data_IF_319340830232
#
_entry.id   IF_319340830232
#
_cell.length_a   1.000
_cell.length_b   1.000
_cell.length_c   1.000
_cell.angle_alpha   90.00
_cell.angle_beta   90.00
_cell.angle_gamma   90.00
#
_symmetry.space_group_name_H-M   'P 1'
#
loop_
_entity.id
_entity.type
_entity.pdbx_description
1 polymer ?
#
# COMPACT_ATOMS: atom_id res chain seq x y z
N UNK A 1 32.96 24.43 22.87
CA UNK A 1 32.52 23.12 21.53
C UNK A 1 30.95 23.61 21.02
N UNK A 2 30.98 23.97 20.09
CA UNK A 2 30.10 24.60 19.08
C UNK A 2 29.06 23.09 18.99
N UNK A 3 28.12 23.00 19.26
CA UNK A 3 26.86 22.63 19.51
C UNK A 3 26.66 21.82 18.19
N UNK A 4 26.36 20.41 18.27
CA UNK A 4 26.18 19.64 16.99
C UNK A 4 25.01 20.22 15.90
N UNK A 5 23.88 20.99 16.85
CA UNK A 5 22.71 22.15 16.35
C UNK A 5 22.98 22.87 15.16
N UNK A 6 24.39 23.32 14.98
CA UNK A 6 24.95 24.55 14.35
C UNK A 6 25.96 23.68 12.90
N UNK A 7 26.38 22.34 13.32
CA UNK A 7 26.38 21.97 12.13
C UNK A 7 25.41 21.36 11.09
N UNK A 8 24.40 20.35 11.77
CA UNK A 8 23.13 19.95 10.86
C UNK A 8 22.68 20.95 9.94
N UNK A 9 22.60 22.40 10.53
CA UNK A 9 21.59 23.47 9.95
C UNK A 9 22.59 23.87 9.22
N UNK A 10 23.86 24.04 8.80
CA UNK A 10 25.01 24.08 7.69
C UNK A 10 24.63 23.46 6.70
N UNK A 11 24.50 21.92 6.74
CA UNK A 11 24.32 20.90 5.98
C UNK A 11 23.30 20.75 5.10
N UNK A 12 22.22 21.13 5.81
CA UNK A 12 20.89 21.37 5.52
C UNK A 12 20.65 23.02 3.89
N UNK A 13 21.23 23.76 4.62
CA UNK A 13 21.35 24.82 4.06
C UNK A 13 22.28 24.56 2.47
N UNK A 14 23.28 23.58 2.64
CA UNK A 14 23.90 23.51 1.45
C UNK A 14 23.81 22.34 0.76
N UNK A 15 22.19 21.35 1.06
CA UNK A 15 21.50 20.78 0.24
C UNK A 15 20.24 21.16 -0.31
N UNK A 16 20.10 22.36 0.36
CA UNK A 16 18.57 23.05 -0.34
C UNK A 16 19.15 23.82 -1.63
N UNK A 17 20.25 24.46 -1.15
CA UNK A 17 20.75 25.66 -2.57
C UNK A 17 21.39 24.67 -3.57
N UNK A 18 21.85 23.33 -3.19
CA UNK A 18 22.24 22.41 -4.78
C UNK A 18 20.41 21.84 -5.62
N UNK A 19 19.39 21.86 -5.15
CA UNK A 19 18.46 21.37 -5.56
C UNK A 19 17.59 22.30 -6.24
N UNK A 20 17.87 23.62 -6.37
CA UNK A 20 16.83 24.61 -6.85
C UNK A 20 17.76 25.05 -8.21
N UNK A 21 19.17 24.44 -8.53
CA UNK A 21 19.60 25.04 -9.45
C UNK A 21 19.49 24.60 -11.29
N UNK A 22 18.74 23.63 -11.23
CA UNK A 22 19.07 22.77 -12.30
C UNK A 22 17.25 22.30 -13.14
N UNK A 23 16.06 22.57 -13.11
CA UNK A 23 15.29 22.39 -13.82
C UNK A 23 14.73 23.62 -14.34
N UNK A 24 14.55 24.16 -15.26
CA UNK A 24 14.38 25.01 -16.08
C UNK A 24 14.05 24.45 -17.92
N UNK A 25 12.97 23.83 -18.13
CA UNK A 25 12.76 23.88 -19.51
C UNK A 25 11.34 23.03 -20.26
N UNK A 26 10.32 23.82 -20.60
CA UNK A 26 9.03 23.24 -21.04
C UNK A 26 8.28 22.20 -21.49
N UNK A 27 7.10 22.16 -21.31
CA UNK A 27 6.24 22.41 -22.46
C UNK A 27 4.66 22.31 -21.94
N UNK A 28 3.87 23.64 -22.62
CA UNK A 28 2.10 23.64 -22.51
C UNK A 28 1.76 22.63 -23.76
N UNK A 29 0.36 22.15 -23.92
CA UNK A 29 -0.96 23.02 -23.88
C UNK A 29 -2.38 22.91 -24.10
N UNK A 30 -3.49 23.94 -23.49
CA UNK A 30 -4.03 23.96 -23.91
C UNK A 30 -5.62 23.19 -23.17
N UNK A 31 -6.74 24.24 -22.83
CA UNK A 31 -7.76 24.25 -22.42
C UNK A 31 -9.16 23.53 -22.05
N UNK A 32 -9.65 22.98 -21.42
CA UNK A 32 -11.06 22.87 -21.65
C UNK A 32 -11.71 23.04 -20.04
N UNK A 33 -13.18 23.61 -20.13
CA UNK A 33 -13.62 24.26 -18.54
C UNK A 33 -14.62 23.11 -18.06
N UNK A 34 -14.46 22.89 -16.81
CA UNK A 34 -15.82 23.37 -16.08
C UNK A 34 -15.14 23.23 -14.46
N UNK A 35 -16.63 24.38 -14.19
CA UNK A 35 -16.39 24.83 -12.53
C UNK A 35 -16.81 23.96 -11.28
N UNK A 36 -16.10 23.58 -10.37
CA UNK A 36 -17.00 23.99 -9.07
C UNK A 36 -16.25 24.68 -8.07
N UNK A 37 -17.24 25.33 -7.02
CA UNK A 37 -16.84 26.17 -5.74
C UNK A 37 -16.62 25.50 -4.89
N UNK A 38 -15.53 25.89 -3.62
CA UNK A 38 -15.78 26.13 -2.58
C UNK A 38 -14.75 25.42 -1.33
N UNK A 39 -13.78 25.52 -0.87
CA UNK A 39 -13.98 25.97 0.36
C UNK A 39 -12.77 27.17 1.03
N UNK A 40 -13.13 28.52 1.36
CA UNK A 40 -12.40 29.37 1.90
C UNK A 40 -11.83 29.04 3.36
N UNK A 41 -10.45 29.23 3.49
CA UNK A 41 -9.99 28.98 5.34
C UNK A 41 -8.75 30.21 4.58
N UNK A 42 -8.67 31.41 5.54
CA UNK A 42 -8.03 32.33 5.05
C UNK A 42 -6.95 32.40 6.73
N UNK A 43 -5.45 32.13 6.64
CA UNK A 43 -4.33 32.41 7.28
C UNK A 43 -2.99 33.33 7.14
N UNK A 44 -3.12 34.27 6.80
CA UNK A 44 -1.87 34.78 6.42
C UNK A 44 -0.57 34.68 6.96
N UNK A 45 0.60 34.77 5.95
CA UNK A 45 2.06 34.83 5.97
C UNK A 45 2.59 33.89 5.19
N UNK A 46 3.61 34.80 4.16
CA UNK A 46 4.75 34.58 3.77
C UNK A 46 4.64 33.60 2.40
N UNK A 47 4.50 34.20 1.38
CA UNK A 47 4.74 33.89 -0.40
C UNK A 47 5.13 33.13 -1.07
N UNK A 48 4.42 31.98 -0.54
CA UNK A 48 4.47 30.56 -1.01
C UNK A 48 3.89 30.56 -2.37
N UNK A 49 3.89 30.25 -3.66
CA UNK A 49 3.40 29.38 -4.43
C UNK A 49 2.49 28.85 -4.30
N UNK A 50 0.98 28.62 -3.62
CA UNK A 50 0.00 27.62 -3.71
C UNK A 50 -0.12 26.86 -5.20
N UNK A 51 -0.43 25.67 -5.25
CA UNK A 51 -0.24 24.93 -6.06
C UNK A 51 -2.08 25.12 -6.65
N UNK A 52 -2.19 26.01 -7.92
CA UNK A 52 -3.56 26.27 -8.60
C UNK A 52 -4.09 25.48 -9.56
N UNK A 53 -3.33 24.55 -9.94
CA UNK A 53 -3.63 23.84 -11.06
C UNK A 53 -3.25 22.01 -11.26
N UNK A 54 -3.20 21.35 -11.93
CA UNK A 54 -2.69 19.87 -11.93
C UNK A 54 -3.72 18.79 -11.37
N UNK A 55 -4.50 18.32 -12.18
CA UNK A 55 -5.61 17.02 -12.22
C UNK A 55 -5.03 15.92 -11.58
N UNK A 56 -4.30 15.91 -9.80
CA UNK A 56 -4.01 14.84 -9.42
C UNK A 56 -3.08 14.12 -10.40
N UNK A 57 -3.34 12.40 -10.02
CA UNK A 57 -2.52 11.74 -10.49
C UNK A 57 -3.88 10.58 -10.62
N UNK A 58 -3.65 9.93 -11.85
CA UNK A 58 -5.07 8.76 -12.09
C UNK A 58 -4.29 7.49 -11.67
N UNK A 59 -5.68 6.81 -12.02
CA UNK A 59 -4.65 5.13 -11.85
C UNK A 59 -3.72 4.84 -13.29
N UNK A 60 -2.66 4.64 -13.05
CA UNK A 60 -1.34 4.29 -13.48
C UNK A 60 -1.81 2.56 -14.33
N UNK A 61 -1.97 2.99 -15.89
CA UNK A 61 -2.42 1.18 -16.37
C UNK A 61 -0.76 0.03 -16.27
N UNK A 62 -1.88 -0.90 -15.77
CA UNK A 62 -0.52 -1.54 -15.57
C UNK A 62 0.54 -2.16 -16.54
N UNK A 63 2.04 -1.66 -16.41
CA UNK A 63 3.22 -2.04 -17.49
C UNK A 63 2.74 -3.44 -18.06
N UNK A 64 2.92 -3.00 -19.60
CA UNK A 64 2.94 -4.33 -20.54
C UNK A 64 3.99 -5.15 -20.45
N UNK A 65 3.34 -6.83 -19.84
CA UNK A 65 4.57 -7.41 -19.22
C UNK A 65 5.53 -8.02 -20.89
N UNK A 66 4.79 -7.91 -21.62
CA UNK A 66 5.59 -8.62 -22.69
C UNK A 66 6.37 -7.47 -23.49
N UNK A 67 6.00 -6.55 -23.73
CA UNK A 67 6.63 -5.06 -23.96
C UNK A 67 7.74 -4.66 -23.15
N UNK A 68 7.83 -4.83 -21.90
CA UNK A 68 8.51 -4.71 -21.07
C UNK A 68 9.75 -5.93 -20.62
N UNK A 69 9.53 -7.05 -21.02
CA UNK A 69 10.85 -8.21 -21.51
C UNK A 69 11.47 -7.98 -22.74
N UNK A 70 10.67 -7.17 -23.65
CA UNK A 70 11.15 -7.28 -25.14
C UNK A 70 12.42 -6.17 -24.84
N UNK A 71 11.71 -4.92 -24.33
CA UNK A 71 12.92 -3.98 -24.02
C UNK A 71 14.10 -4.22 -23.07
N UNK A 72 13.60 -5.10 -22.59
CA UNK A 72 14.70 -5.88 -21.12
C UNK A 72 15.74 -6.42 -21.69
N UNK A 73 15.38 -7.41 -22.63
CA UNK A 73 16.64 -8.36 -23.82
C UNK A 73 17.01 -7.31 -24.95
N UNK A 74 17.10 -6.09 -25.58
CA UNK A 74 17.07 -5.34 -25.78
C UNK A 74 18.27 -4.59 -25.26
N UNK A 75 17.94 -4.14 -24.35
CA UNK A 75 18.81 -3.25 -23.51
C UNK A 75 19.59 -4.18 -23.03
N UNK A 76 19.39 -5.28 -22.92
CA UNK A 76 20.98 -6.17 -22.50
C UNK A 76 21.53 -6.29 -23.16
N UNK A 77 21.41 -6.89 -24.47
CA UNK A 77 21.75 -7.43 -25.69
C UNK A 77 22.79 -5.77 -26.14
N UNK A 78 22.26 -4.72 -25.25
CA UNK A 78 23.02 -3.64 -25.94
C UNK A 78 24.24 -3.01 -25.14
N UNK A 79 24.29 -3.82 -23.72
CA UNK A 79 25.09 -3.71 -22.90
C UNK A 79 24.95 -2.54 -21.84
N UNK A 80 23.11 -2.21 -21.83
CA UNK A 80 22.76 -1.26 -20.74
C UNK A 80 21.80 -2.00 -19.69
N UNK A 81 22.76 -2.54 -19.03
CA UNK A 81 22.21 -3.62 -17.91
C UNK A 81 21.54 -2.26 -16.56
N UNK A 82 21.39 -1.18 -16.55
CA UNK A 82 20.43 -0.47 -15.23
C UNK A 82 18.92 -0.72 -16.46
N UNK A 83 18.53 0.11 -17.45
CA UNK A 83 17.62 -0.17 -18.41
C UNK A 83 16.88 -1.79 -18.46
N UNK A 84 18.10 -2.69 -18.52
CA UNK A 84 17.71 -3.88 -18.83
C UNK A 84 16.85 -4.81 -17.38
N UNK A 85 17.72 -4.12 -16.07
CA UNK A 85 17.07 -4.27 -14.80
C UNK A 85 15.52 -3.74 -14.80
N UNK A 86 15.39 -2.22 -15.02
CA UNK A 86 14.53 -1.58 -14.77
C UNK A 86 13.23 -1.94 -15.75
N UNK A 87 13.71 -2.17 -16.73
CA UNK A 87 12.51 -2.53 -17.48
C UNK A 87 11.95 -4.43 -16.73
N UNK A 88 12.62 -5.16 -16.64
CA UNK A 88 12.49 -6.51 -15.86
C UNK A 88 11.77 -5.99 -14.74
N UNK A 89 12.00 -5.03 -13.54
CA UNK A 89 10.96 -4.75 -12.71
C UNK A 89 9.65 -4.13 -13.17
N UNK A 90 9.24 -3.73 -13.88
CA UNK A 90 8.22 -2.89 -14.63
C UNK A 90 7.40 -4.43 -15.38
N UNK A 91 8.22 -5.54 -15.72
CA UNK A 91 7.87 -6.68 -16.07
C UNK A 91 6.64 -7.25 -14.96
N UNK A 92 7.55 -7.24 -14.11
CA UNK A 92 7.65 -7.70 -12.31
C UNK A 92 6.16 -7.27 -11.88
N UNK A 93 5.86 -5.80 -12.09
CA UNK A 93 5.05 -5.10 -11.59
C UNK A 93 3.75 -5.38 -12.35
N UNK A 94 4.17 -5.63 -13.59
CA UNK A 94 2.97 -5.80 -14.49
C UNK A 94 2.10 -7.18 -14.10
N UNK A 95 3.22 -8.51 -14.24
CA UNK A 95 2.37 -9.77 -13.35
C UNK A 95 1.80 -9.72 -11.93
N UNK A 96 2.45 -8.98 -11.13
CA UNK A 96 1.80 -8.99 -10.19
C UNK A 96 0.59 -7.98 -10.24
N UNK A 97 0.28 -7.10 -10.90
CA UNK A 97 -0.92 -6.42 -10.60
C UNK A 97 -1.96 -7.04 -11.51
N UNK A 98 -1.75 -7.98 -12.50
CA UNK A 98 -2.78 -8.94 -13.27
C UNK A 98 -3.11 -10.13 -12.18
N UNK A 99 -2.03 -10.54 -11.67
CA UNK A 99 -2.35 -12.02 -10.59
C UNK A 99 -3.16 -11.02 -10.02
N UNK A 100 -3.04 -10.11 -9.19
CA UNK A 100 -4.34 -9.52 -8.19
C UNK A 100 -5.33 -9.21 -8.62
N UNK A 101 -5.48 -8.82 -9.97
CA UNK A 101 -6.71 -8.38 -10.62
C UNK A 101 -8.00 -9.75 -10.76
N UNK A 102 -7.17 -10.67 -11.06
CA UNK A 102 -7.27 -12.45 -11.37
C UNK A 102 -7.82 -12.34 -9.67
N UNK A 103 -7.20 -12.94 -9.17
CA UNK A 103 -7.24 -13.11 -7.61
C UNK A 103 -9.03 -12.56 -7.02
N UNK A 104 -8.73 -10.91 -7.35
CA UNK A 104 -10.10 -10.13 -7.22
C UNK A 104 -11.28 -10.68 -7.67
N UNK A 105 -11.19 -11.37 -8.66
CA UNK A 105 -12.57 -12.02 -9.43
C UNK A 105 -12.61 -13.04 -9.01
N UNK A 106 -11.53 -14.38 -8.43
CA UNK A 106 -11.84 -15.26 -7.62
C UNK A 106 -12.57 -15.49 -6.42
N UNK A 107 -12.55 -14.22 -5.14
CA UNK A 107 -12.62 -14.16 -4.62
C UNK A 107 -14.47 -13.76 -4.29
N UNK A 108 -15.53 -14.25 -3.68
CA UNK A 108 -16.97 -14.36 -3.51
C UNK A 108 -17.32 -12.75 -3.61
N UNK A 109 -18.40 -12.47 -4.31
CA UNK A 109 -19.09 -10.96 -4.98
C UNK A 109 -19.44 -10.70 -3.34
N UNK A 110 -20.21 -11.80 -2.39
CA UNK A 110 -20.78 -11.51 -1.16
C UNK A 110 -20.59 -12.66 -0.03
N UNK A 111 -20.19 -11.88 1.02
CA UNK A 111 -19.67 -13.07 2.66
C UNK A 111 -20.87 -12.44 3.68
N UNK A 112 -21.54 -13.68 3.72
CA UNK A 112 -22.56 -13.49 4.67
C UNK A 112 -23.96 -12.53 3.99
N UNK A 113 -24.12 -11.64 4.53
CA UNK A 113 -25.22 -10.57 4.22
C UNK A 113 -24.08 -9.04 3.31
N UNK A 114 -22.93 -9.15 3.21
CA UNK A 114 -22.46 -8.19 2.95
C UNK A 114 -21.87 -8.53 1.68
N UNK A 115 -22.13 -7.38 0.63
CA UNK A 115 -21.63 -7.30 -0.98
C UNK A 115 -20.18 -6.38 -0.58
N UNK A 116 -19.71 -7.28 -1.56
CA UNK A 116 -18.33 -6.27 -1.97
C UNK A 116 -18.13 -4.96 -2.40
N UNK A 117 -17.49 -4.16 -2.43
CA UNK A 117 -17.54 -2.58 -2.81
C UNK A 117 -16.32 -2.60 -3.37
N UNK A 118 -16.55 -2.86 -4.88
CA UNK A 118 -15.26 -2.94 -6.06
C UNK A 118 -14.70 -1.22 -6.45
N UNK A 119 -15.34 -0.32 -5.54
CA UNK A 119 -14.61 1.24 -5.59
C UNK A 119 -13.36 0.75 -4.59
N UNK A 120 -13.57 -0.05 -3.66
CA UNK A 120 -12.21 -0.10 -2.65
C UNK A 120 -11.60 -0.79 -2.81
N UNK A 121 -11.93 -2.30 -4.10
CA UNK A 121 -10.59 -3.25 -4.66
C UNK A 121 -9.55 -2.33 -4.66
N UNK A 122 -8.15 -3.00 -4.19
CA UNK A 122 -7.45 -2.22 -4.85
C UNK A 122 -6.29 -3.14 -4.85
N UNK A 123 -4.95 -3.13 -6.03
CA UNK A 123 -4.00 -3.71 -6.02
C UNK A 123 -2.52 -2.94 -5.51
N UNK A 124 -1.94 -3.44 -5.00
CA UNK A 124 -0.83 -2.70 -4.95
C UNK A 124 0.68 -3.24 -4.77
N UNK A 125 1.76 -3.04 -5.99
CA UNK A 125 2.48 -4.31 -6.18
C UNK A 125 3.63 -2.94 -5.46
N UNK A 126 4.59 -3.19 -4.77
CA UNK A 126 5.49 -2.79 -3.59
C UNK A 126 7.30 -2.68 -4.35
N UNK A 127 7.55 -1.84 -4.78
CA UNK A 127 8.90 -2.72 -5.47
C UNK A 127 10.16 -2.69 -5.14
N UNK A 128 9.87 -2.95 -3.51
CA UNK A 128 10.82 -2.82 -2.85
C UNK A 128 11.26 -4.29 -2.41
N UNK A 129 11.73 -5.34 -2.67
CA UNK A 129 12.15 -6.70 -2.22
C UNK A 129 11.89 -7.52 -3.34
N UNK A 130 12.05 -8.66 -3.04
CA UNK A 130 11.26 -10.18 -4.09
C UNK A 130 9.74 -10.39 -4.15
N UNK A 131 9.03 -10.10 -3.35
CA UNK A 131 7.68 -10.05 -3.34
C UNK A 131 6.70 -9.20 -2.25
N UNK A 132 6.23 -8.50 -3.23
CA UNK A 132 5.07 -7.27 -2.58
C UNK A 132 3.93 -6.86 -3.36
N UNK A 133 3.28 -7.97 -3.47
CA UNK A 133 1.63 -7.64 -3.83
C UNK A 133 0.63 -7.27 -2.68
N UNK A 134 0.41 -6.65 -2.40
CA UNK A 134 -1.25 -6.79 -1.25
C UNK A 134 -2.31 -6.38 -2.33
N UNK A 135 -2.90 -7.07 -1.59
CA UNK A 135 -4.44 -7.41 -2.59
C UNK A 135 -5.93 -6.51 -1.13
N UNK A 136 -6.35 -5.82 -1.67
CA UNK A 136 -7.15 -5.12 -0.56
C UNK A 136 -8.72 -5.56 -1.22
N UNK A 137 -9.85 -6.66 -0.55
CA UNK A 137 -11.38 -6.02 -0.98
C UNK A 137 -11.67 -5.76 0.52
N UNK A 138 -12.62 -5.06 0.14
CA UNK A 138 -14.13 -4.52 1.08
C UNK A 138 -15.11 -5.18 0.84
N UNK A 139 -15.92 -5.64 1.59
CA UNK A 139 -17.38 -6.33 1.98
C UNK A 139 -18.22 -4.80 3.24
N UNK A 140 -18.96 -4.77 2.64
CA UNK A 140 -19.73 -3.78 3.62
C UNK A 140 -21.44 -3.74 2.99
N UNK A 141 -22.17 -3.38 3.80
CA UNK A 141 -23.90 -3.10 4.09
C UNK A 141 -24.27 -1.46 3.58
N UNK A 142 -23.15 -1.13 3.90
CA UNK A 142 -23.09 0.79 3.54
C UNK A 142 -23.70 1.09 4.38
N UNK A 143 -23.84 0.71 6.07
CA UNK A 143 -24.25 1.22 7.41
C UNK A 143 -22.85 1.20 7.86
N UNK A 144 -23.12 -0.38 8.88
CA UNK A 144 -21.81 -0.47 10.29
C UNK A 144 -21.21 -1.47 9.90
N UNK A 145 -21.58 -2.54 9.38
CA UNK A 145 -20.85 -3.61 9.58
C UNK A 145 -19.73 -3.59 7.99
N UNK A 146 -18.34 -3.70 7.90
CA UNK A 146 -17.46 -4.03 6.99
C UNK A 146 -16.54 -5.05 7.25
N UNK A 147 -16.39 -5.94 6.50
CA UNK A 147 -15.10 -6.60 6.19
C UNK A 147 -14.11 -6.28 5.09
N UNK A 148 -12.54 -5.88 5.79
CA UNK A 148 -11.75 -5.75 4.76
C UNK A 148 -10.83 -7.02 4.97
N UNK A 149 -10.57 -7.34 3.71
CA UNK A 149 -10.23 -8.57 3.69
C UNK A 149 -8.58 -8.71 2.57
N UNK A 150 -7.29 -8.35 3.09
CA UNK A 150 -6.15 -8.34 2.77
C UNK A 150 -5.66 -9.89 2.43
N UNK A 151 -4.72 -9.51 1.31
CA UNK A 151 -3.90 -10.91 0.64
C UNK A 151 -2.64 -10.26 0.05
N UNK A 152 -1.54 -10.76 0.77
CA UNK A 152 -0.02 -10.53 0.64
C UNK A 152 0.77 -10.67 1.62
N UNK A 153 2.17 -9.59 0.99
CA UNK A 153 2.98 -9.27 2.37
C UNK A 153 2.76 -8.36 3.19
N UNK A 154 1.75 -8.61 4.21
CA UNK A 154 0.99 -7.48 5.00
C UNK A 154 2.54 -7.27 6.57
N UNK A 155 3.39 -6.31 5.98
CA UNK A 155 4.19 -6.12 6.88
C UNK A 155 3.93 -5.35 8.41
N UNK A 156 2.54 -4.79 8.39
CA UNK A 156 2.53 -4.39 9.62
C UNK A 156 2.07 -5.79 10.40
N UNK A 157 1.78 -6.72 10.12
CA UNK A 157 1.62 -7.82 10.64
C UNK A 157 2.45 -8.87 10.56
N UNK A 158 3.37 -9.03 10.14
CA UNK A 158 4.41 -9.80 10.29
C UNK A 158 5.30 -9.83 10.91
N UNK A 159 5.40 -9.01 11.63
CA UNK A 159 6.64 -8.46 13.20
C UNK A 159 5.68 -9.35 14.10
N UNK A 160 4.16 -8.91 14.30
CA UNK A 160 3.57 -9.42 15.50
C UNK A 160 3.83 -10.79 14.81
N UNK A 161 2.65 -11.54 13.84
CA UNK A 161 2.62 -12.80 13.81
C UNK A 161 3.71 -14.05 13.98
N UNK A 162 4.96 -13.19 13.94
CA UNK A 162 6.52 -13.92 14.21
C UNK A 162 7.08 -14.03 15.72
N UNK A 163 6.62 -12.75 16.54
CA UNK A 163 6.79 -12.51 17.69
C UNK A 163 5.44 -13.35 18.47
N UNK A 164 4.33 -14.03 18.21
CA UNK A 164 3.46 -14.69 18.71
C UNK A 164 3.78 -15.69 18.65
N UNK A 165 4.25 -16.87 17.34
CA UNK A 165 4.35 -17.64 17.19
C UNK A 165 5.99 -18.44 17.31
N UNK A 166 6.50 -17.10 17.84
CA UNK A 166 7.73 -17.73 18.16
C UNK A 166 8.11 -18.20 20.00
N UNK A 167 6.86 -17.72 20.43
CA UNK A 167 6.63 -17.67 21.83
C UNK A 167 7.02 -16.70 22.81
N UNK A 168 7.37 -15.34 22.08
CA UNK A 168 7.91 -14.67 22.64
C UNK A 168 6.75 -13.41 23.14
N UNK A 169 5.85 -13.89 22.72
CA UNK A 169 4.50 -13.08 23.08
C UNK A 169 3.23 -14.37 23.58
N UNK A 170 3.36 -14.14 25.45
CA UNK A 170 2.80 -15.25 26.13
C UNK A 170 2.20 -14.35 26.92
N UNK A 171 0.75 -13.88 26.69
CA UNK A 171 -0.02 -13.07 27.62
C UNK A 171 -0.42 -14.38 28.49
N UNK A 172 0.29 -14.14 30.13
CA UNK A 172 -0.48 -14.88 30.93
C UNK A 172 -1.15 -14.18 32.28
N UNK A 173 -2.14 -13.96 31.59
CA UNK A 173 -3.33 -12.96 32.92
C UNK A 173 -4.51 -13.24 32.70
N UNK A 174 -5.11 -13.47 34.15
CA UNK A 174 -6.45 -13.91 33.92
C UNK A 174 -7.64 -13.63 33.70
N UNK A 175 -7.52 -12.40 33.24
CA UNK A 175 -8.70 -11.25 32.82
C UNK A 175 -8.94 -11.06 31.48
N UNK A 176 -7.93 -10.59 30.36
CA UNK A 176 -8.28 -9.78 29.75
C UNK A 176 -7.59 -10.00 28.24
N UNK A 177 -8.02 -11.22 27.39
CA UNK A 177 -6.75 -12.41 26.46
C UNK A 177 -7.43 -11.77 25.02
N UNK A 178 -6.52 -10.74 24.56
CA UNK A 178 -7.20 -10.12 23.36
C UNK A 178 -7.06 -10.64 21.94
N UNK A 179 -5.85 -11.58 22.25
CA UNK A 179 -5.38 -12.31 21.24
C UNK A 179 -5.16 -13.75 21.70
N UNK A 180 -5.85 -14.81 20.70
CA UNK A 180 -6.08 -16.13 20.71
C UNK A 180 -5.56 -16.83 19.84
N UNK A 181 -4.81 -17.96 19.69
CA UNK A 181 -4.40 -18.37 18.38
C UNK A 181 -5.40 -19.86 18.23
N UNK A 182 -6.10 -19.48 16.97
CA UNK A 182 -7.11 -19.88 16.26
C UNK A 182 -6.31 -20.92 15.12
N UNK A 183 -7.49 -21.87 14.37
CA UNK A 183 -7.08 -22.92 13.28
C UNK A 183 -8.07 -22.58 12.34
N UNK A 184 -7.69 -22.16 11.02
CA UNK A 184 -8.40 -22.12 9.95
C UNK A 184 -7.93 -22.72 9.15
N UNK A 185 -9.24 -24.12 8.82
CA UNK A 185 -9.08 -25.55 8.04
C UNK A 185 -7.63 -26.01 8.68
N UNK A 186 -6.29 -26.26 8.11
CA UNK A 186 -4.88 -26.55 8.87
C UNK A 186 -4.21 -25.52 8.90
N UNK A 187 -4.57 -24.24 8.68
CA UNK A 187 -3.24 -23.41 8.97
C UNK A 187 -3.36 -22.61 10.33
N UNK A 188 -2.55 -22.45 10.82
CA UNK A 188 -2.44 -21.90 12.67
C UNK A 188 -2.81 -20.62 12.09
N UNK A 189 -3.56 -19.90 12.72
CA UNK A 189 -4.12 -18.51 13.26
C UNK A 189 -3.98 -17.82 14.01
N UNK A 190 -3.98 -16.34 14.17
CA UNK A 190 -4.26 -15.43 15.05
C UNK A 190 -5.65 -14.43 15.14
N UNK A 191 -6.24 -14.47 15.92
CA UNK A 191 -7.57 -13.70 16.19
C UNK A 191 -7.10 -12.44 17.31
N UNK A 192 -7.59 -11.19 17.09
CA UNK A 192 -7.11 -10.15 18.16
C UNK A 192 -8.52 -9.34 18.01
N UNK A 193 -8.93 -8.43 19.04
CA UNK A 193 -9.71 -8.01 19.05
C UNK A 193 -9.35 -6.52 19.37
N UNK A 194 -9.97 -5.72 19.33
CA UNK A 194 -9.43 -4.38 19.71
C UNK A 194 -10.92 -3.48 19.32
N UNK A 195 -11.29 -2.29 20.58
CA UNK A 195 -12.28 -2.20 20.68
C UNK A 195 -12.97 -1.18 19.60
N UNK A 196 -11.23 -0.39 18.58
CA UNK A 196 -11.91 0.86 17.83
C UNK A 196 -11.76 -0.01 16.77
N UNK A 197 -11.20 -1.50 16.60
CA UNK A 197 -11.03 -2.10 15.02
C UNK A 197 -12.27 -3.14 14.81
N UNK A 198 -12.58 -3.83 15.68
CA UNK A 198 -13.22 -5.18 16.17
C UNK A 198 -12.20 -6.31 16.05
N UNK A 199 -13.02 -7.50 15.54
CA UNK A 199 -12.04 -8.54 15.37
C UNK A 199 -10.96 -8.61 14.02
N UNK A 200 -9.58 -8.68 14.36
CA UNK A 200 -8.35 -9.17 12.97
C UNK A 200 -8.34 -10.37 13.38
N UNK A 201 -8.35 -11.40 12.05
CA UNK A 201 -7.91 -13.10 12.01
C UNK A 201 -7.07 -12.71 11.14
N UNK A 202 -5.74 -13.38 10.92
CA UNK A 202 -4.81 -13.11 10.62
C UNK A 202 -4.06 -14.85 10.15
N UNK A 203 -3.92 -15.08 8.76
CA UNK A 203 -3.73 -16.48 8.83
C UNK A 203 -2.51 -16.20 7.69
N UNK A 204 -1.19 -16.91 8.66
CA UNK A 204 -0.11 -16.90 7.33
C UNK A 204 -0.62 -17.65 5.98
N UNK A 205 0.04 -17.74 5.27
CA UNK A 205 0.30 -18.43 4.08
C UNK A 205 1.96 -18.44 3.59
N UNK A 206 2.53 -19.53 3.87
CA UNK A 206 4.06 -19.70 4.03
C UNK A 206 5.25 -18.48 4.82
N UNK A 207 5.94 -17.84 4.09
CA UNK A 207 6.99 -17.43 4.95
C UNK A 207 6.94 -16.47 4.72
N UNK A 208 6.36 -15.79 3.73
CA UNK A 208 6.06 -13.86 3.50
C UNK A 208 4.83 -13.45 3.37
N UNK A 209 3.69 -14.34 3.39
CA UNK A 209 2.03 -14.19 2.85
C UNK A 209 1.30 -14.29 3.83
N UNK A 210 0.33 -13.56 3.90
CA UNK A 210 -1.00 -13.70 5.03
C UNK A 210 -1.98 -13.20 4.04
N UNK A 211 -3.72 -13.99 4.72
CA UNK A 211 -4.13 -13.17 3.89
C UNK A 211 -4.88 -13.10 6.17
N UNK A 212 -5.57 -11.21 5.81
CA UNK A 212 -5.80 -10.39 7.01
C UNK A 212 -7.32 -10.23 7.04
N UNK A 213 -8.00 -10.76 7.78
CA UNK A 213 -9.66 -10.27 7.73
C UNK A 213 -9.60 -9.28 8.84
N UNK A 214 -10.14 -7.95 8.74
CA UNK A 214 -10.19 -7.22 9.66
C UNK A 214 -12.07 -6.60 9.89
N UNK A 215 -12.71 -7.12 10.80
CA UNK A 215 -14.04 -7.56 10.84
C UNK A 215 -14.51 -6.16 11.96
N UNK A 216 -15.19 -5.14 11.55
CA UNK A 216 -15.68 -4.15 11.54
C UNK A 216 -17.08 -4.15 12.33
N UNK A 217 -17.52 -4.03 13.65
CA UNK A 217 -19.03 -4.40 14.17
C UNK A 217 -19.88 -5.77 13.54
N UNK A 218 -18.89 -6.43 13.86
CA UNK A 218 -19.25 -7.98 13.92
C UNK A 218 -19.60 -8.54 15.65
N UNK A 219 -20.98 -8.46 15.56
CA UNK A 219 -21.30 -9.02 16.78
C UNK A 219 -21.87 -10.86 16.89
N UNK A 220 -21.98 -10.92 17.76
CA UNK A 220 -22.59 -12.61 18.16
C UNK A 220 -24.56 -12.36 18.18
#
# INVERSE_FOLDING_TARGET
MPSEAQLLKKLKEKAEKKILGESDKKTTPAEETQTSDNNTMSGGGSGKPTNKGGGGLTNTTPPDVVQQINDAEQAHAAGNFSDARYSIQQALVGVEIQLGRELLKALPDQILDLKEDTLQDKVVSNQWGWSNLTILRVYTDGKERQMSMSIGNNSLYSGWVNLYFSGAYTQAGANDQNVKQVRVKNYKALIQYDDSKGYTLIVPLGQSSMIVWECINFKD
#
